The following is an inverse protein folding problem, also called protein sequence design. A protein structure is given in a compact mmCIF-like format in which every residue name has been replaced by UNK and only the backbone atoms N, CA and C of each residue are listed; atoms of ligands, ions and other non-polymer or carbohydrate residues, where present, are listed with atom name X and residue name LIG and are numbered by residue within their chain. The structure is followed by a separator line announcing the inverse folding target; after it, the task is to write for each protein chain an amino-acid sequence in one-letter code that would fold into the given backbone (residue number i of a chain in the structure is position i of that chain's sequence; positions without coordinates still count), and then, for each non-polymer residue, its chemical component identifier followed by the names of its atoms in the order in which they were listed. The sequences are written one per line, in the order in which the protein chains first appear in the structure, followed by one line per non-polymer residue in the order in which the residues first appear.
data_IF_898758459596
#
_entry.id   IF_898758459596
#
_cell.length_a   1.000
_cell.length_b   1.000
_cell.length_c   1.000
_cell.angle_alpha   90.00
_cell.angle_beta   90.00
_cell.angle_gamma   90.00
#
_symmetry.space_group_name_H-M   'P 1'
#
loop_
_entity.id
_entity.type
_entity.pdbx_description
1 polymer ?
#
# COMPACT_ATOMS: atom_id res chain seq x y z
N UNK A 1 18.46 -20.73 0.42
CA UNK A 1 18.02 -20.13 -1.43
C UNK A 1 16.73 -20.09 -1.58
N UNK A 2 16.23 -18.66 -1.73
CA UNK A 2 14.35 -18.65 -2.25
C UNK A 2 14.85 -19.30 -3.96
N UNK A 3 13.75 -19.76 -4.22
CA UNK A 3 13.31 -20.68 -5.21
C UNK A 3 12.86 -19.24 -6.52
N UNK A 4 13.88 -18.74 -7.17
CA UNK A 4 13.45 -18.56 -8.89
C UNK A 4 12.36 -18.09 -9.12
N UNK A 5 11.89 -16.44 -8.37
CA UNK A 5 11.12 -15.28 -8.90
C UNK A 5 10.89 -15.40 -10.51
N UNK A 6 10.35 -16.36 -11.14
CA UNK A 6 10.52 -16.54 -12.38
C UNK A 6 9.36 -17.31 -13.35
N UNK A 7 8.51 -17.02 -13.77
CA UNK A 7 7.57 -17.94 -15.08
C UNK A 7 8.75 -18.64 -15.96
N UNK A 8 9.10 -19.98 -16.07
CA UNK A 8 10.17 -20.40 -16.54
C UNK A 8 9.27 -20.04 -18.40
N UNK A 9 10.48 -19.71 -19.35
CA UNK A 9 9.83 -19.32 -20.23
C UNK A 9 9.33 -18.14 -20.82
N UNK A 10 8.54 -17.22 -19.90
CA UNK A 10 8.00 -16.61 -19.62
C UNK A 10 8.66 -15.37 -21.15
N UNK A 11 8.16 -14.37 -21.64
CA UNK A 11 8.46 -13.23 -22.78
C UNK A 11 7.50 -12.90 -22.45
N UNK A 12 7.91 -11.27 -23.03
CA UNK A 12 6.82 -10.11 -22.49
C UNK A 12 6.66 -10.10 -24.00
N UNK A 13 5.50 -9.75 -24.67
CA UNK A 13 4.53 -9.21 -25.68
C UNK A 13 5.12 -7.68 -25.71
N UNK A 14 5.58 -7.59 -24.98
CA UNK A 14 5.71 -5.97 -24.56
C UNK A 14 7.21 -5.34 -24.08
N UNK A 15 7.78 -4.05 -25.21
CA UNK A 15 9.07 -3.68 -24.23
C UNK A 15 8.36 -2.67 -22.91
N UNK A 16 9.61 -2.57 -22.85
CA UNK A 16 9.43 -2.09 -21.10
C UNK A 16 8.58 -0.33 -21.21
N UNK A 17 8.80 0.27 -21.85
CA UNK A 17 8.21 1.69 -21.79
C UNK A 17 6.83 1.12 -22.35
N UNK A 18 6.24 -0.06 -23.12
CA UNK A 18 4.94 -0.03 -23.20
C UNK A 18 4.70 -1.02 -22.10
N UNK A 19 5.34 -1.49 -21.09
CA UNK A 19 4.44 -2.35 -19.67
C UNK A 19 4.15 -0.83 -18.72
N UNK A 20 5.17 0.33 -18.61
CA UNK A 20 4.87 1.47 -18.03
C UNK A 20 3.86 1.77 -17.90
N UNK A 21 3.69 2.08 -19.39
CA UNK A 21 2.22 2.99 -19.90
C UNK A 21 0.97 1.88 -19.66
N UNK A 22 1.36 0.82 -19.87
CA UNK A 22 -0.26 -0.34 -19.79
C UNK A 22 -0.29 -0.12 -18.14
N UNK A 23 0.45 -0.99 -17.45
CA UNK A 23 0.47 -0.44 -15.75
C UNK A 23 -0.03 0.66 -15.72
N UNK A 24 0.19 1.99 -16.08
CA UNK A 24 -0.40 3.25 -16.07
C UNK A 24 -2.05 3.15 -16.42
N UNK A 25 -1.92 2.94 -17.87
CA UNK A 25 -3.53 2.26 -18.18
C UNK A 25 -4.67 1.80 -17.08
N UNK A 26 -4.02 0.99 -16.42
CA UNK A 26 -4.54 -0.25 -15.62
C UNK A 26 -4.82 0.24 -13.95
N UNK A 27 -3.87 1.20 -13.43
CA UNK A 27 -4.45 2.07 -12.41
C UNK A 27 -5.21 2.70 -12.76
N UNK A 28 -4.96 3.70 -13.71
CA UNK A 28 -5.88 5.27 -13.64
C UNK A 28 -7.11 4.51 -14.53
N UNK A 29 -7.51 3.47 -14.90
CA UNK A 29 -8.87 2.85 -15.55
C UNK A 29 -9.47 2.95 -14.13
N UNK A 30 -8.88 1.32 -13.59
CA UNK A 30 -9.43 0.97 -12.45
C UNK A 30 -10.53 1.62 -11.32
N UNK A 31 -9.44 3.31 -11.03
CA UNK A 31 -9.16 4.21 -9.64
C UNK A 31 -10.86 4.57 -10.07
N UNK A 32 -10.63 5.20 -11.27
CA UNK A 32 -11.37 6.11 -11.90
C UNK A 32 -12.97 5.00 -11.81
N UNK A 33 -12.51 4.09 -12.48
CA UNK A 33 -14.03 3.21 -12.49
C UNK A 33 -14.74 2.95 -10.56
N UNK A 34 -13.76 3.14 -9.43
CA UNK A 34 -13.59 2.27 -8.39
C UNK A 34 -14.55 3.51 -7.68
N UNK A 35 -14.07 4.84 -8.08
CA UNK A 35 -14.72 6.10 -7.53
C UNK A 35 -16.19 6.63 -7.64
N UNK A 36 -16.44 6.45 -9.21
CA UNK A 36 -17.61 6.16 -9.88
C UNK A 36 -18.58 5.07 -9.14
N UNK A 37 -18.12 3.92 -9.47
CA UNK A 37 -19.33 2.84 -8.68
C UNK A 37 -19.78 2.66 -7.51
N UNK A 38 -18.85 3.49 -6.40
CA UNK A 38 -18.96 3.28 -5.15
C UNK A 38 -18.70 4.84 -4.27
N UNK A 39 -19.12 5.67 -4.94
CA UNK A 39 -19.00 7.00 -5.11
C UNK A 39 -17.55 6.94 -3.72
N UNK A 40 -16.79 6.60 -3.97
CA UNK A 40 -15.32 7.11 -3.16
C UNK A 40 -14.15 8.30 -3.58
N UNK A 41 -14.08 9.12 -2.78
CA UNK A 41 -13.49 10.09 -3.06
C UNK A 41 -11.87 9.73 -2.64
N UNK A 42 -11.23 10.21 -3.77
CA UNK A 42 -9.58 10.11 -3.66
C UNK A 42 -8.59 11.01 -2.51
N UNK A 43 -8.14 10.37 -1.57
CA UNK A 43 -7.49 10.76 -0.50
C UNK A 43 -6.03 10.95 -0.20
N UNK A 44 -5.27 11.89 0.01
CA UNK A 44 -3.89 11.74 0.16
C UNK A 44 -3.52 10.43 1.49
N UNK A 45 -2.86 9.86 1.70
CA UNK A 45 -2.58 9.11 2.97
C UNK A 45 -1.57 8.92 3.11
N UNK A 46 -1.14 8.74 5.04
CA UNK A 46 -0.51 8.50 5.84
C UNK A 46 0.97 7.66 5.17
N UNK A 47 2.34 7.79 4.78
CA UNK A 47 3.25 7.20 4.43
C UNK A 47 3.77 6.31 5.89
N UNK A 48 3.29 6.75 6.70
CA UNK A 48 3.97 6.71 8.55
C UNK A 48 2.87 7.32 9.30
N UNK A 49 2.72 6.49 10.28
CA UNK A 49 1.74 6.76 12.05
C UNK A 49 2.85 6.36 12.62
N UNK A 50 2.39 7.02 14.08
CA UNK A 50 3.00 6.65 15.16
C UNK A 50 2.16 5.32 15.61
N UNK A 51 2.84 4.91 16.23
CA UNK A 51 1.95 3.30 17.02
C UNK A 51 1.38 3.55 18.23
N UNK A 52 1.72 4.30 18.74
CA UNK A 52 0.57 5.19 19.85
C UNK A 52 -1.15 5.30 19.47
N UNK A 53 -1.04 5.62 18.15
CA UNK A 53 -1.76 6.06 17.60
C UNK A 53 -2.98 4.48 17.40
N UNK A 54 -2.62 3.44 17.00
CA UNK A 54 -3.51 2.05 16.52
C UNK A 54 -3.97 1.84 15.18
N UNK A 55 -3.43 3.36 14.74
CA UNK A 55 -3.50 3.12 13.37
C UNK A 55 -3.26 2.39 12.33
N UNK A 56 -2.07 1.68 12.49
CA UNK A 56 -1.48 0.97 11.62
C UNK A 56 -1.75 -0.41 12.15
N UNK A 57 -1.51 -1.09 10.88
CA UNK A 57 -2.17 -2.64 11.07
C UNK A 57 -1.26 -3.73 11.51
N UNK A 58 -1.19 -4.50 12.28
CA UNK A 58 -0.63 -5.77 13.09
C UNK A 58 -0.74 -7.26 12.13
N UNK A 59 -1.47 -6.58 11.32
CA UNK A 59 -1.64 -8.09 10.56
C UNK A 59 -2.02 -9.80 11.25
N UNK A 60 -1.29 -10.39 10.94
CA UNK A 60 -1.64 -11.71 12.31
C UNK A 60 -0.77 -11.62 13.46
N UNK A 61 0.18 -10.33 13.81
CA UNK A 61 0.53 -9.77 14.92
C UNK A 61 2.04 -10.54 15.53
N UNK A 62 2.93 -11.01 14.61
CA UNK A 62 4.20 -12.03 14.47
C UNK A 62 4.59 -10.65 13.70
N UNK A 63 4.31 -10.20 12.29
CA UNK A 63 4.95 -9.36 11.24
C UNK A 63 5.13 -8.03 12.23
N UNK A 64 6.22 -7.57 12.10
CA UNK A 64 6.91 -6.12 12.47
C UNK A 64 6.96 -4.88 11.94
N UNK A 65 6.10 -3.75 11.83
CA UNK A 65 6.19 -2.55 10.83
C UNK A 65 7.69 -2.57 10.62
N UNK A 66 8.46 -1.86 9.85
CA UNK A 66 9.49 -1.31 9.21
C UNK A 66 9.26 0.08 10.31
N UNK A 67 10.18 0.57 11.22
CA UNK A 67 10.11 1.50 12.63
C UNK A 67 11.65 2.37 12.11
N UNK A 68 10.95 3.66 12.52
CA UNK A 68 12.16 4.77 12.35
C UNK A 68 11.99 5.34 13.37
N UNK A 69 13.00 6.49 13.98
CA UNK A 69 13.24 7.63 14.52
C UNK A 69 13.03 8.88 13.99
N UNK A 70 12.11 9.86 13.74
CA UNK A 70 11.71 11.12 13.39
C UNK A 70 13.30 12.06 13.97
N UNK A 71 14.10 12.68 13.28
CA UNK A 71 15.31 13.52 14.03
C UNK A 71 14.74 14.55 14.96
N UNK A 72 13.83 15.27 14.05
CA UNK A 72 13.43 16.24 14.83
C UNK A 72 12.25 16.55 15.77
N UNK A 73 11.69 15.49 15.88
CA UNK A 73 10.40 15.47 17.43
C UNK A 73 10.97 14.37 17.69
N UNK A 74 11.89 13.25 17.75
CA UNK A 74 11.92 12.14 18.84
C UNK A 74 11.29 11.45 18.21
N UNK A 75 10.30 11.12 17.56
CA UNK A 75 9.03 10.45 17.50
C UNK A 75 9.55 9.08 17.13
N UNK A 76 8.99 8.07 17.31
CA UNK A 76 9.03 6.71 17.07
C UNK A 76 7.62 6.47 16.15
N UNK A 77 8.31 6.43 14.34
CA UNK A 77 6.84 6.31 13.53
C UNK A 77 7.18 4.80 13.09
N UNK A 78 6.25 4.13 12.32
CA UNK A 78 6.39 2.96 11.45
C UNK A 78 5.56 3.28 10.37
N UNK A 79 6.54 2.68 9.33
CA UNK A 79 5.54 2.57 8.12
C UNK A 79 4.37 1.59 7.86
N UNK A 80 3.44 2.48 7.53
CA UNK A 80 2.13 1.45 7.43
C UNK A 80 2.00 0.76 6.71
N UNK A 81 1.25 -0.77 7.17
CA UNK A 81 2.17 -2.32 6.55
C UNK A 81 -0.23 -2.19 6.10
N UNK A 82 -1.08 -1.85 6.31
CA UNK A 82 -2.20 -1.07 6.17
C UNK A 82 -2.92 -0.26 6.65
N UNK A 83 -3.89 0.73 5.90
CA UNK A 83 -4.70 1.58 6.15
C UNK A 83 -5.97 1.36 6.62
N UNK A 84 -6.36 0.34 6.85
CA UNK A 84 -7.81 -0.63 6.94
C UNK A 84 -8.21 0.44 8.35
N UNK A 85 -7.84 0.59 9.54
CA UNK A 85 -8.08 1.60 10.90
C UNK A 85 -8.06 2.54 10.57
N UNK A 86 -7.36 3.42 9.80
CA UNK A 86 -6.86 4.76 9.65
C UNK A 86 -8.25 5.32 8.30
N UNK A 87 -8.24 4.53 7.21
CA UNK A 87 -9.84 4.46 6.48
C UNK A 87 -10.70 5.32 7.75
N UNK A 88 -11.45 4.17 8.60
CA UNK A 88 -12.43 4.72 9.37
C UNK A 88 -12.47 6.08 10.43
N UNK A 89 -11.01 5.93 10.83
CA UNK A 89 -10.75 7.27 11.44
C UNK A 89 -10.93 8.50 10.68
N UNK A 90 -10.31 8.59 9.43
CA UNK A 90 -10.11 9.19 8.52
C UNK A 90 -11.68 10.18 8.13
N UNK A 91 -12.65 8.81 7.90
CA UNK A 91 -14.16 9.23 7.64
C UNK A 91 -14.89 9.84 8.65
N UNK A 92 -14.70 9.40 10.01
CA UNK A 92 -15.36 10.03 10.98
C UNK A 92 -14.82 11.11 11.26
N UNK A 93 -13.03 11.65 10.80
CA UNK A 93 -12.77 13.16 11.53
C UNK A 93 -13.32 14.08 10.70
N UNK A 94 -13.10 13.72 9.23
CA UNK A 94 -12.99 14.80 7.40
C UNK A 94 -14.86 14.56 7.27
N UNK A 95 -15.36 13.76 7.77
CA UNK A 95 -16.83 13.73 6.90
C UNK A 95 -17.19 13.21 5.85
N UNK A 96 -16.02 12.81 5.95
CA UNK A 96 -16.42 12.08 3.94
C UNK A 96 -17.49 10.92 4.10
N UNK A 97 -17.94 10.59 2.77
CA UNK A 97 -19.06 9.82 2.91
C UNK A 97 -18.48 8.12 2.35
N UNK A 98 -17.13 8.17 1.96
CA UNK A 98 -16.18 6.64 1.21
C UNK A 98 -14.89 7.60 0.89
N UNK A 99 -13.73 6.61 0.79
CA UNK A 99 -12.68 7.06 0.41
C UNK A 99 -11.88 6.01 -0.07
N UNK A 100 -11.04 5.94 -1.10
CA UNK A 100 -10.19 5.48 -1.30
C UNK A 100 -8.44 5.79 -1.30
N UNK A 101 -7.68 5.34 -1.72
CA UNK A 101 -6.42 6.01 -2.04
C UNK A 101 -5.12 5.25 -2.15
N UNK A 102 -4.32 5.53 -2.95
CA UNK A 102 -2.83 4.69 -3.12
C UNK A 102 -1.96 4.55 -1.93
N UNK A 103 -1.83 3.38 -1.08
CA UNK A 103 -1.05 2.97 -0.25
C UNK A 103 0.02 2.27 -0.92
N UNK A 104 1.60 2.58 -0.92
CA UNK A 104 2.56 2.22 -0.39
C UNK A 104 2.49 1.16 1.19
N UNK A 105 3.21 0.32 1.18
CA UNK A 105 3.57 -0.51 2.55
C UNK A 105 4.97 -1.36 2.14
N UNK A 106 5.59 -1.49 3.25
CA UNK A 106 6.79 -2.41 3.46
C UNK A 106 6.08 -3.36 4.22
N UNK A 107 6.68 -4.45 3.70
CA UNK A 107 6.69 -6.00 4.03
C UNK A 107 7.35 -6.90 4.66
N UNK A 108 8.48 -6.28 5.40
CA UNK A 108 9.92 -7.19 5.36
C UNK A 108 9.68 -8.69 5.79
N UNK A 109 8.82 -9.12 6.33
CA UNK A 109 8.43 -10.43 6.68
C UNK A 109 7.64 -11.38 6.00
N UNK A 110 6.87 -11.20 4.44
CA UNK A 110 6.53 -11.53 3.59
C UNK A 110 7.36 -12.57 2.58
N UNK A 111 7.12 -14.09 2.60
CA UNK A 111 7.24 -14.99 1.74
C UNK A 111 7.23 -14.72 0.28
N UNK A 112 8.32 -14.46 -0.41
CA UNK A 112 8.39 -14.01 -2.10
C UNK A 112 8.27 -15.09 -2.53
N UNK A 113 7.33 -14.68 -3.45
CA UNK A 113 7.36 -15.63 -5.08
C UNK A 113 6.60 -14.85 -5.94
N UNK A 114 5.69 -15.38 -7.32
CA UNK A 114 5.73 -14.15 -8.64
C UNK A 114 4.47 -12.81 -8.06
N UNK A 115 3.84 -13.46 -7.17
CA UNK A 115 2.49 -12.33 -6.81
C UNK A 115 2.91 -12.01 -5.54
N UNK A 116 3.46 -12.21 -4.44
CA UNK A 116 4.01 -11.40 -3.08
C UNK A 116 5.87 -11.26 -3.27
N UNK A 117 5.49 -9.43 -3.05
CA UNK A 117 6.34 -8.78 -2.77
C UNK A 117 6.20 -7.74 -1.69
N UNK A 118 7.72 -7.63 -1.26
CA UNK A 118 8.45 -6.57 -0.30
C UNK A 118 7.35 -4.97 -0.22
N UNK A 119 7.23 -4.79 -1.60
CA UNK A 119 6.63 -3.47 -1.88
C UNK A 119 5.18 -3.46 -2.25
#
# INVERSE_FOLDING_TARGET
MVSNIYVEGYKSILSLEETEIAIKLVKDTFERKLSEKLNLTRVSAPLFVEPSTGLNDNLNGYEKAVGFKAFQTKASLEIVQSLAKWKRNALKKYGFRGIYTDMNAIRPYEELDNIHSLY
#
